data_IF_523521757775
#
_entry.id   IF_523521757775
#
_cell.length_a   1.000
_cell.length_b   1.000
_cell.length_c   1.000
_cell.angle_alpha   90.00
_cell.angle_beta   90.00
_cell.angle_gamma   90.00
#
_symmetry.space_group_name_H-M   'P 1'
#
loop_
_entity.id
_entity.type
_entity.pdbx_description
1 polymer ?
#
# COMPACT_ATOMS: atom_id res chain seq x y z
N UNK A 1 -9.68 8.31 -9.77
CA UNK A 1 -10.22 8.80 -8.02
C UNK A 1 -10.97 8.25 -7.43
N UNK A 2 -12.24 8.05 -7.69
CA UNK A 2 -13.27 7.65 -7.80
C UNK A 2 -13.28 6.23 -6.88
N UNK A 3 -12.83 5.24 -8.03
CA UNK A 3 -12.47 3.74 -8.11
C UNK A 3 -11.96 3.61 -6.86
N UNK A 4 -10.75 3.96 -6.56
CA UNK A 4 -9.92 3.60 -5.34
C UNK A 4 -10.46 3.97 -3.97
N UNK A 5 -11.38 5.12 -3.78
CA UNK A 5 -12.31 5.42 -2.81
C UNK A 5 -12.90 4.56 -2.48
N UNK A 6 -14.26 4.29 -3.31
CA UNK A 6 -15.46 3.51 -3.15
C UNK A 6 -14.68 2.12 -2.71
N UNK A 7 -13.82 1.39 -2.89
CA UNK A 7 -13.00 0.62 -2.29
C UNK A 7 -12.44 0.31 -1.28
N UNK A 8 -12.21 1.69 -0.48
CA UNK A 8 -11.70 1.33 0.82
C UNK A 8 -12.48 2.02 1.48
N UNK A 9 -13.86 2.99 1.36
CA UNK A 9 -14.88 2.51 2.06
C UNK A 9 -15.38 1.54 2.32
N UNK A 10 -15.72 0.59 1.33
CA UNK A 10 -16.77 -1.26 1.31
C UNK A 10 -15.14 -1.74 1.71
N UNK A 11 -14.37 -1.29 2.44
CA UNK A 11 -13.33 -2.07 2.81
C UNK A 11 -13.59 -2.97 4.44
N UNK A 12 -13.53 -4.11 4.19
CA UNK A 12 -14.08 -4.73 5.04
C UNK A 12 -13.53 -5.00 6.28
N UNK A 13 -11.83 -4.43 6.47
CA UNK A 13 -10.78 -4.33 7.24
C UNK A 13 -10.62 -2.96 7.98
N UNK A 14 -11.44 -1.85 7.09
CA UNK A 14 -11.11 -0.83 7.51
C UNK A 14 -10.40 -0.07 7.86
N UNK A 15 -9.65 0.70 9.21
CA UNK A 15 -9.03 1.58 9.38
C UNK A 15 -7.65 -0.05 9.91
N UNK A 16 -7.68 -1.31 10.43
CA UNK A 16 -7.30 -2.47 10.90
C UNK A 16 -6.50 -3.10 9.94
N UNK A 17 -6.66 -2.24 8.35
CA UNK A 17 -6.33 -2.62 6.68
C UNK A 17 -4.31 -2.55 6.60
N UNK A 18 -3.89 -3.68 6.45
CA UNK A 18 -2.39 -4.04 6.84
C UNK A 18 -2.33 -3.34 4.68
N UNK A 19 -1.15 -3.23 4.90
CA UNK A 19 -0.58 -3.36 3.35
C UNK A 19 -1.28 -3.95 1.94
N UNK A 20 -2.14 -3.32 1.30
CA UNK A 20 -3.03 -4.06 -0.12
C UNK A 20 -1.95 -5.27 -0.57
N UNK A 21 -0.83 -5.15 -0.43
CA UNK A 21 0.11 -6.50 -0.98
C UNK A 21 0.15 -7.98 0.12
N UNK A 22 -0.37 -7.89 1.06
CA UNK A 22 -0.53 -8.54 2.34
C UNK A 22 -1.71 -8.46 3.19
N UNK A 23 -2.88 -7.83 1.82
CA UNK A 23 -4.51 -7.99 2.41
C UNK A 23 -4.98 -9.24 1.75
N UNK A 24 -5.30 -10.09 2.89
CA UNK A 24 -6.13 -11.57 2.78
C UNK A 24 -6.99 -11.91 1.54
N UNK A 25 -8.00 -10.23 1.09
CA UNK A 25 -9.04 -10.43 0.28
C UNK A 25 -8.57 -9.03 -0.38
N UNK A 26 -8.13 -9.36 -1.82
CA UNK A 26 -7.96 -8.46 -2.10
C UNK A 26 -9.14 -8.10 -3.48
N UNK A 27 -8.97 -6.16 -2.99
CA UNK A 27 -10.13 -5.51 -3.61
C UNK A 27 -10.59 -5.06 -5.27
N UNK A 28 -8.99 -4.80 -5.27
CA UNK A 28 -8.70 -4.42 -7.09
C UNK A 28 -8.87 -5.30 -8.00
N UNK A 29 -9.43 -5.39 -8.70
CA UNK A 29 -9.07 -6.02 -10.36
C UNK A 29 -7.91 -5.97 -10.37
N UNK A 30 -7.59 -7.06 -11.31
CA UNK A 30 -5.82 -7.66 -11.87
C UNK A 30 -5.55 -6.34 -12.14
N UNK A 31 -5.76 -5.68 -13.34
CA UNK A 31 -5.69 -4.64 -14.09
C UNK A 31 -5.16 -3.64 -13.49
N UNK A 32 -5.78 -3.01 -12.40
CA UNK A 32 -5.73 -1.61 -11.11
C UNK A 32 -4.86 -2.06 -10.52
N UNK A 33 -4.34 -3.64 -10.63
CA UNK A 33 -3.29 -3.96 -9.43
C UNK A 33 -2.21 -3.88 -10.10
N UNK A 34 -2.07 -4.32 -11.09
CA UNK A 34 -0.95 -3.93 -12.20
C UNK A 34 -0.46 -2.34 -12.22
N UNK A 35 -0.96 -1.52 -12.23
CA UNK A 35 -1.19 0.10 -12.73
C UNK A 35 -0.63 0.54 -11.32
N UNK A 36 -1.44 0.00 -9.81
CA UNK A 36 -0.44 0.15 -8.64
C UNK A 36 1.01 -0.42 -8.74
N UNK A 37 1.30 -1.44 -9.28
CA UNK A 37 2.82 -2.04 -8.84
C UNK A 37 3.72 -0.75 -10.09
N UNK A 38 3.29 -0.43 -11.32
CA UNK A 38 3.97 0.03 -12.17
C UNK A 38 4.19 1.73 -11.21
N UNK A 39 3.03 2.54 -10.85
CA UNK A 39 2.80 3.39 -10.26
C UNK A 39 4.17 3.13 -8.79
N UNK A 40 3.72 1.95 -8.00
CA UNK A 40 5.19 1.86 -6.83
C UNK A 40 6.40 1.36 -7.51
N UNK A 41 6.60 0.93 -8.65
CA UNK A 41 7.81 0.92 -9.72
C UNK A 41 8.26 2.13 -9.87
N UNK A 42 7.78 3.16 -10.20
CA UNK A 42 8.42 4.49 -10.67
C UNK A 42 8.54 5.31 -9.48
N UNK A 43 7.29 5.48 -8.47
CA UNK A 43 7.67 6.55 -7.13
C UNK A 43 8.11 6.04 -6.14
N UNK A 44 8.40 4.29 -5.68
CA UNK A 44 8.81 4.37 -4.74
C UNK A 44 10.60 4.57 -4.72
N UNK A 45 11.53 4.29 -5.47
CA UNK A 45 12.66 5.18 -5.84
C UNK A 45 13.06 6.18 -5.22
N UNK A 46 12.05 7.24 -5.91
CA UNK A 46 11.99 8.34 -5.66
C UNK A 46 11.92 9.22 -4.30
N UNK A 47 10.84 7.98 -4.03
CA UNK A 47 10.84 9.00 -2.54
C UNK A 47 11.65 8.65 -1.47
N UNK A 48 12.51 7.78 -1.49
CA UNK A 48 14.01 8.17 -1.35
C UNK A 48 14.84 8.99 -1.42
N UNK A 49 14.75 10.19 -2.39
CA UNK A 49 15.11 11.42 -2.49
C UNK A 49 14.54 12.59 -1.63
N UNK A 50 13.56 12.50 -1.23
CA UNK A 50 12.66 13.57 -0.93
C UNK A 50 12.12 13.50 1.08
N UNK A 51 12.04 12.08 1.22
CA UNK A 51 11.29 11.45 2.42
C UNK A 51 12.46 10.15 2.32
N UNK A 52 13.33 10.13 2.69
CA UNK A 52 14.02 8.90 3.15
C UNK A 52 13.67 7.93 4.18
N UNK A 53 13.47 8.28 5.58
CA UNK A 53 12.98 7.85 6.31
C UNK A 53 11.34 6.92 6.16
N UNK A 54 10.36 7.81 5.33
CA UNK A 54 9.41 6.80 4.95
C UNK A 54 9.37 5.10 4.14
N UNK A 55 10.68 6.21 3.24
CA UNK A 55 10.67 4.78 2.40
C UNK A 55 11.60 3.60 2.77
N UNK A 56 12.42 3.77 4.09
CA UNK A 56 13.40 3.28 4.41
C UNK A 56 12.52 2.20 5.40
N UNK A 57 11.11 2.76 6.35
CA UNK A 57 10.15 2.39 6.96
C UNK A 57 9.13 1.10 6.43
N UNK A 58 8.77 1.94 5.19
CA UNK A 58 8.00 0.76 3.68
C UNK A 58 9.01 -0.06 3.69
N UNK A 59 10.19 -0.36 3.22
CA UNK A 59 11.15 -1.56 3.09
C UNK A 59 11.12 -2.21 3.72
N UNK A 60 11.20 -1.91 5.60
CA UNK A 60 11.75 -2.66 6.55
C UNK A 60 9.99 -3.18 6.54
N UNK A 61 8.92 -2.33 6.59
CA UNK A 61 7.39 -3.23 6.66
C UNK A 61 6.95 -4.36 5.59
N UNK A 62 7.70 -3.64 4.44
CA UNK A 62 7.40 -4.52 3.16
C UNK A 62 7.87 -5.75 3.22
N UNK A 63 8.67 -5.97 4.04
CA UNK A 63 9.97 -7.66 4.06
C UNK A 63 10.40 -8.04 5.55
N UNK A 64 9.52 -7.16 6.42
CA UNK A 64 9.25 -7.85 7.55
C UNK A 64 7.65 -7.74 8.10
N UNK A 65 7.18 -8.75 8.86
CA UNK A 65 6.36 -9.23 9.69
C UNK A 65 6.08 -8.28 10.40
N UNK A 66 4.62 -7.43 10.39
CA UNK A 66 4.30 -6.72 11.20
C UNK A 66 4.91 -5.52 11.28
N UNK A 67 4.02 -3.76 11.14
CA UNK A 67 4.07 -2.91 12.37
C UNK A 67 2.54 -2.61 11.91
N UNK A 68 2.64 -2.80 13.44
CA UNK A 68 1.27 -1.92 13.31
C UNK A 68 1.24 -0.49 13.64
N UNK A 69 0.42 0.10 12.74
CA UNK A 69 -0.12 1.49 12.88
C UNK A 69 -0.07 1.97 14.06
N UNK A 70 0.72 2.36 15.02
CA UNK A 70 0.29 3.11 16.35
C UNK A 70 -0.56 4.10 15.93
N UNK A 71 -1.62 4.40 16.40
CA UNK A 71 -1.99 5.69 17.17
C UNK A 71 -2.67 5.05 18.20
#
# INVERSE_FOLDING_TARGET
YDYSIKRLENCRYGEEKTSCKKCKTHCYIPDKREKIREVMRFSGPRIMLYRPHQYIRYILNSNGSKAKSTR
#
